data_IF_295558241582
#
_entry.id   IF_295558241582
#
_cell.length_a   1.000
_cell.length_b   1.000
_cell.length_c   1.000
_cell.angle_alpha   90.00
_cell.angle_beta   90.00
_cell.angle_gamma   90.00
#
_symmetry.space_group_name_H-M   'P 1'
#
loop_
_entity.id
_entity.type
_entity.pdbx_description
1 polymer ?
#
# COMPACT_ATOMS: atom_id res chain seq x y z
N UNK A 1 -20.67 -19.13 -8.30
CA UNK A 1 -19.41 -19.19 -7.18
C UNK A 1 -19.44 -21.05 -7.74
N UNK A 2 -17.92 -21.23 -7.51
CA UNK A 2 -17.91 -22.76 -6.93
C UNK A 2 -17.46 -22.73 -5.91
N UNK A 3 -17.87 -23.82 -5.17
CA UNK A 3 -18.01 -24.69 -3.74
C UNK A 3 -16.87 -25.65 -3.58
N UNK A 4 -15.29 -25.00 -2.91
CA UNK A 4 -14.49 -25.70 -2.73
C UNK A 4 -14.80 -26.25 -1.17
N UNK A 5 -14.44 -27.39 -1.10
CA UNK A 5 -14.31 -28.01 0.18
C UNK A 5 -12.74 -28.33 0.62
N UNK A 6 -12.13 -27.47 1.53
CA UNK A 6 -10.43 -27.32 2.02
C UNK A 6 -10.77 -28.05 3.74
N UNK A 7 -9.04 -28.87 4.16
CA UNK A 7 -9.28 -29.42 5.01
C UNK A 7 -8.55 -28.11 6.06
N UNK A 8 -8.64 -27.63 7.15
CA UNK A 8 -8.01 -26.80 8.09
C UNK A 8 -7.43 -27.49 9.30
N UNK A 9 -6.90 -26.76 10.01
CA UNK A 9 -6.63 -27.09 10.97
C UNK A 9 -7.39 -26.38 11.96
N UNK A 10 -8.03 -26.83 13.19
CA UNK A 10 -8.96 -26.58 14.06
C UNK A 10 -8.91 -25.02 14.68
N UNK A 11 -7.42 -24.95 15.04
CA UNK A 11 -6.95 -23.96 15.61
C UNK A 11 -6.65 -22.32 14.06
N UNK A 12 -6.53 -22.91 13.19
CA UNK A 12 -6.66 -21.82 12.43
C UNK A 12 -8.08 -21.67 11.92
N UNK A 13 -8.83 -22.53 11.57
CA UNK A 13 -10.05 -22.13 11.47
C UNK A 13 -11.12 -21.14 12.34
N UNK A 14 -10.63 -21.67 14.22
CA UNK A 14 -10.95 -20.43 14.99
C UNK A 14 -10.31 -19.38 15.17
N UNK A 15 -9.10 -18.98 15.07
CA UNK A 15 -8.49 -17.78 14.16
C UNK A 15 -9.49 -17.10 13.45
N UNK A 16 -9.27 -17.66 11.90
CA UNK A 16 -9.81 -17.14 11.17
C UNK A 16 -11.66 -16.80 11.08
N UNK A 17 -12.01 -17.47 12.00
CA UNK A 17 -13.66 -17.33 12.74
C UNK A 17 -13.75 -15.70 12.79
N UNK A 18 -12.71 -15.55 14.22
CA UNK A 18 -12.89 -14.49 15.22
C UNK A 18 -11.99 -13.32 14.45
N UNK A 19 -10.97 -13.59 13.79
CA UNK A 19 -10.98 -12.29 12.70
C UNK A 19 -11.75 -11.68 11.18
N UNK A 20 -12.70 -12.47 10.82
CA UNK A 20 -13.79 -12.58 10.36
C UNK A 20 -15.07 -11.68 11.34
N UNK A 21 -14.94 -12.12 12.16
CA UNK A 21 -16.15 -11.62 13.09
C UNK A 21 -15.74 -10.05 13.32
N UNK A 22 -14.44 -9.78 13.75
CA UNK A 22 -13.63 -8.27 14.36
C UNK A 22 -13.76 -7.57 13.16
N UNK A 23 -13.58 -8.00 12.09
CA UNK A 23 -13.33 -7.36 10.72
C UNK A 23 -14.94 -6.81 10.14
N UNK A 24 -16.15 -7.78 10.94
CA UNK A 24 -17.36 -7.36 10.37
C UNK A 24 -17.49 -8.19 9.05
N UNK A 25 -16.77 -8.83 8.68
CA UNK A 25 -16.76 -10.02 7.39
C UNK A 25 -17.21 -11.66 7.23
N UNK A 26 -17.32 -12.14 6.50
CA UNK A 26 -17.21 -13.64 6.96
C UNK A 26 -16.37 -14.53 6.56
N UNK A 27 -16.11 -15.67 6.32
CA UNK A 27 -14.93 -16.48 6.69
C UNK A 27 -14.34 -16.61 5.33
N UNK A 28 -15.53 -16.68 4.33
CA UNK A 28 -15.67 -17.02 2.94
C UNK A 28 -15.05 -15.62 2.44
N UNK A 29 -15.38 -14.69 2.47
CA UNK A 29 -14.79 -13.27 2.55
C UNK A 29 -13.44 -13.38 2.55
N UNK A 30 -13.27 -13.75 3.49
CA UNK A 30 -11.54 -13.15 4.30
C UNK A 30 -10.61 -14.19 3.85
N UNK A 31 -10.62 -15.87 3.33
CA UNK A 31 -10.25 -16.91 2.90
C UNK A 31 -10.17 -16.17 1.46
N UNK A 32 -10.99 -15.82 0.53
CA UNK A 32 -11.28 -15.05 -0.62
C UNK A 32 -10.20 -13.87 -0.75
N UNK A 33 -10.03 -12.95 0.03
CA UNK A 33 -8.84 -12.24 0.19
C UNK A 33 -7.02 -12.47 0.41
N UNK A 34 -7.43 -13.39 0.96
CA UNK A 34 -5.92 -13.97 1.61
C UNK A 34 -5.60 -14.90 0.17
N UNK A 35 -6.36 -16.11 -0.17
CA UNK A 35 -5.84 -16.04 -2.19
C UNK A 35 -5.56 -15.26 -2.90
N UNK A 36 -6.00 -14.21 -3.05
CA UNK A 36 -5.97 -13.00 -3.91
C UNK A 36 -4.82 -12.65 -3.62
N UNK A 37 -4.41 -11.90 -2.22
CA UNK A 37 -3.07 -11.90 -1.62
C UNK A 37 -1.52 -12.25 -1.68
N UNK A 38 -1.99 -14.12 -1.99
CA UNK A 38 -0.54 -14.47 -2.29
C UNK A 38 -0.66 -15.22 -3.78
N UNK A 39 -2.10 -14.87 -4.67
CA UNK A 39 -1.68 -14.72 -6.21
C UNK A 39 -0.89 -13.88 -6.55
N UNK A 40 -1.56 -12.64 -6.19
CA UNK A 40 -1.08 -11.49 -6.59
C UNK A 40 0.64 -10.75 -6.39
N UNK A 41 1.24 -11.74 -4.81
CA UNK A 41 2.49 -11.73 -4.83
C UNK A 41 3.41 -12.48 -5.22
N UNK A 42 3.09 -13.44 -6.57
CA UNK A 42 3.71 -14.14 -6.80
C UNK A 42 3.59 -13.53 -8.81
N UNK A 43 2.50 -12.94 -8.91
CA UNK A 43 2.78 -11.88 -9.65
C UNK A 43 3.29 -10.56 -10.17
N UNK A 44 3.82 -10.03 -8.69
CA UNK A 44 4.54 -8.84 -8.76
C UNK A 44 6.01 -9.12 -9.22
N UNK A 45 6.54 -8.68 -9.91
CA UNK A 45 8.22 -9.09 -10.21
C UNK A 45 9.05 -8.07 -9.30
N UNK A 46 9.87 -8.24 -8.84
CA UNK A 46 10.24 -8.20 -7.74
C UNK A 46 10.57 -6.57 -8.45
N UNK A 47 9.97 -5.80 -7.13
CA UNK A 47 10.36 -4.30 -7.65
C UNK A 47 11.98 -3.79 -7.99
N UNK A 48 12.61 -4.09 -8.91
CA UNK A 48 13.80 -4.07 -9.07
C UNK A 48 14.34 -2.75 -8.29
N UNK A 49 15.30 -3.18 -7.16
CA UNK A 49 15.77 -2.09 -6.44
C UNK A 49 16.30 -0.95 -7.09
N UNK A 50 15.76 0.42 -7.30
CA UNK A 50 15.77 1.77 -7.94
C UNK A 50 17.07 2.72 -7.35
N UNK A 51 18.38 2.59 -7.43
CA UNK A 51 18.88 3.65 -7.14
C UNK A 51 18.86 4.89 -7.92
N UNK A 52 18.40 5.78 -6.02
CA UNK A 52 17.79 7.61 -6.83
C UNK A 52 19.07 8.09 -6.73
N UNK A 53 19.53 8.82 -7.88
CA UNK A 53 20.72 9.56 -7.48
C UNK A 53 20.47 10.74 -6.67
N UNK A 54 21.35 10.89 -5.65
CA UNK A 54 21.67 11.96 -5.04
C UNK A 54 22.04 13.34 -5.88
N UNK A 55 21.60 14.58 -5.94
CA UNK A 55 21.95 15.62 -6.72
C UNK A 55 23.12 15.75 -5.52
N UNK A 56 24.02 16.24 -6.58
CA UNK A 56 25.47 16.74 -5.89
C UNK A 56 25.64 18.42 -5.98
N UNK A 57 24.87 18.62 -6.60
CA UNK A 57 24.07 20.78 -6.58
C UNK A 57 24.33 21.08 -5.47
N UNK A 58 25.07 21.88 -5.03
CA UNK A 58 25.29 22.81 -3.83
C UNK A 58 24.57 24.04 -4.03
N UNK A 59 24.03 24.63 -2.95
CA UNK A 59 22.69 25.32 -2.94
C UNK A 59 21.92 25.87 -1.74
N UNK A 60 21.11 26.77 -1.87
CA UNK A 60 19.61 26.55 -1.03
C UNK A 60 18.53 26.38 -2.04
N UNK A 61 17.86 26.90 -1.19
CA UNK A 61 16.11 26.92 -2.07
C UNK A 61 16.46 28.53 -3.17
N UNK A 62 15.63 28.48 -3.97
CA UNK A 62 15.39 29.62 -4.85
C UNK A 62 14.61 30.70 -4.06
N UNK A 63 15.64 32.12 -3.93
CA UNK A 63 15.13 32.94 -3.82
C UNK A 63 13.92 33.23 -3.73
N UNK A 64 12.64 33.53 -2.61
CA UNK A 64 11.64 33.61 -2.44
C UNK A 64 10.32 32.33 -1.90
N UNK A 65 11.27 31.54 -1.96
CA UNK A 65 11.10 30.06 -1.72
C UNK A 65 11.14 29.39 -0.58
N UNK A 66 10.02 29.69 0.41
CA UNK A 66 9.90 29.12 1.83
C UNK A 66 9.12 27.38 1.06
N UNK A 67 9.83 26.18 1.81
CA UNK A 67 9.42 25.29 1.93
C UNK A 67 8.30 24.88 3.00
N UNK A 68 8.27 25.75 4.37
CA UNK A 68 7.56 25.72 5.45
C UNK A 68 6.32 26.53 5.00
N UNK A 69 5.59 27.03 4.01
CA UNK A 69 4.54 27.76 3.33
C UNK A 69 4.18 27.00 2.36
N UNK A 70 3.41 25.81 2.14
CA UNK A 70 2.93 24.72 1.28
C UNK A 70 1.81 25.83 0.08
N UNK A 71 1.67 26.87 0.58
CA UNK A 71 0.32 27.52 -0.14
C UNK A 71 1.19 28.55 -1.60
N UNK A 72 2.54 29.44 -0.73
CA UNK A 72 2.72 30.26 -1.15
C UNK A 72 3.93 29.33 -2.48
N UNK A 73 4.29 28.21 -1.46
CA UNK A 73 5.22 27.31 -2.90
C UNK A 73 4.53 27.07 -4.02
N UNK A 74 2.82 26.76 -3.57
CA UNK A 74 2.04 25.99 -4.54
C UNK A 74 1.62 27.50 -5.69
N UNK A 75 1.34 28.58 -5.29
CA UNK A 75 1.17 29.37 -6.45
C UNK A 75 2.46 29.89 -7.21
N UNK A 76 3.80 29.91 -6.41
CA UNK A 76 4.76 30.13 -7.58
C UNK A 76 5.33 28.95 -8.65
N UNK A 77 4.56 27.63 -7.83
CA UNK A 77 4.80 26.41 -9.12
C UNK A 77 3.85 26.43 -9.85
N UNK A 78 2.48 26.81 -9.91
CA UNK A 78 1.51 26.91 -11.06
C UNK A 78 2.03 28.28 -11.45
N UNK A 79 2.54 29.71 -11.46
CA UNK A 79 2.79 30.40 -12.31
C UNK A 79 1.70 31.16 -12.05
N UNK A 80 0.79 31.34 -10.51
CA UNK A 80 0.03 32.26 -10.31
C UNK A 80 0.39 33.62 -9.46
N UNK A 81 1.99 34.11 -10.16
CA UNK A 81 2.15 35.32 -9.05
C UNK A 81 2.90 36.13 -10.52
#
# INVERSE_FOLDING_TARGET
MERTTIRLEDDLLRKAKREAQRRGTTFTALVAEGLRNVLARRESPRRRRVKIPVSTRGGGLRPGVDLNNSAALLDLMEGRD
#
